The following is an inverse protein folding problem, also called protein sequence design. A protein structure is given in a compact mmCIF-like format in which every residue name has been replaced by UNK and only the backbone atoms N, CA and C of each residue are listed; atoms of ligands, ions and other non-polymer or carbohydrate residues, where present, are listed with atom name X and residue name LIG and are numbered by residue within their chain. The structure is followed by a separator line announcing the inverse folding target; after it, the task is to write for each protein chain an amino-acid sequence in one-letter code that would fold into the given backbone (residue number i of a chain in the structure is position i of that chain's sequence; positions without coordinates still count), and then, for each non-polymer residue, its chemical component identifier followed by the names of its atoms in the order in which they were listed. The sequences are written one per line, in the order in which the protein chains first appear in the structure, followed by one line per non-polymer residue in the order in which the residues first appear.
data_IF_761065540345
#
_entry.id   IF_761065540345
#
_cell.length_a   1.000
_cell.length_b   1.000
_cell.length_c   1.000
_cell.angle_alpha   90.00
_cell.angle_beta   90.00
_cell.angle_gamma   90.00
#
_symmetry.space_group_name_H-M   'P 1'
#
loop_
_entity.id
_entity.type
_entity.pdbx_description
1 polymer ?
#
# COMPACT_ATOMS: atom_id res chain seq x y z
N UNK A 1 -11.13 2.09 11.43
CA UNK A 1 -12.39 1.02 11.35
C UNK A 1 -11.47 -0.40 11.65
N UNK A 2 -12.01 -1.36 12.37
CA UNK A 2 -10.97 -2.77 12.85
C UNK A 2 -11.98 -3.23 11.88
N UNK A 3 -11.32 -4.56 11.56
CA UNK A 3 -12.58 -5.33 10.84
C UNK A 3 -11.57 -7.06 11.23
N UNK A 4 -12.50 -7.89 11.92
CA UNK A 4 -12.16 -9.14 12.33
C UNK A 4 -12.55 -10.49 11.29
N UNK A 5 -11.64 -11.18 10.83
CA UNK A 5 -12.23 -12.56 9.98
C UNK A 5 -11.90 -13.76 9.86
N UNK A 6 -12.70 -14.89 10.55
CA UNK A 6 -12.04 -15.84 10.36
C UNK A 6 -11.86 -16.70 8.63
N UNK A 7 -11.86 -18.00 9.03
CA UNK A 7 -11.66 -18.41 7.51
C UNK A 7 -12.80 -18.56 6.81
N UNK A 8 -13.78 -18.76 7.34
CA UNK A 8 -14.78 -18.84 6.91
C UNK A 8 -15.74 -17.67 6.60
N UNK A 9 -14.93 -16.22 6.31
CA UNK A 9 -15.61 -15.01 5.95
C UNK A 9 -14.95 -14.65 5.37
N UNK A 10 -14.16 -14.94 4.14
CA UNK A 10 -13.25 -14.82 3.48
C UNK A 10 -13.60 -13.22 2.36
N UNK A 11 -14.67 -14.07 1.29
CA UNK A 11 -15.87 -13.78 0.86
C UNK A 11 -16.03 -12.19 1.36
N UNK A 12 -17.06 -11.78 2.13
CA UNK A 12 -17.30 -10.63 3.00
C UNK A 12 -15.88 -9.86 3.58
N UNK A 13 -14.55 -10.62 3.50
CA UNK A 13 -13.58 -9.93 3.75
C UNK A 13 -12.59 -9.22 2.37
N UNK A 14 -12.91 -9.75 1.65
CA UNK A 14 -12.37 -9.46 0.25
C UNK A 14 -13.13 -8.63 -0.57
N UNK A 15 -14.12 -8.07 -0.49
CA UNK A 15 -15.59 -7.32 -0.86
C UNK A 15 -15.13 -6.00 -0.06
N UNK A 16 -14.98 -6.07 1.65
CA UNK A 16 -14.91 -4.94 2.26
C UNK A 16 -13.51 -4.35 2.03
N UNK A 17 -12.11 -5.20 1.24
CA UNK A 17 -11.27 -4.80 1.33
C UNK A 17 -10.68 -3.78 -0.22
N UNK A 18 -11.58 -4.78 -0.95
CA UNK A 18 -11.98 -4.19 -1.98
C UNK A 18 -12.55 -2.35 -1.76
N UNK A 19 -13.31 -2.21 -1.13
CA UNK A 19 -14.65 -1.08 -1.35
C UNK A 19 -13.17 -0.27 -0.35
N UNK A 20 -12.54 -0.85 0.60
CA UNK A 20 -11.86 0.30 1.56
C UNK A 20 -10.56 0.73 0.50
N UNK A 21 -9.91 -0.10 -0.37
CA UNK A 21 -8.71 0.81 -1.31
C UNK A 21 -9.39 1.23 -2.23
N UNK A 22 -10.91 1.31 -3.37
CA UNK A 22 -11.09 1.90 -3.75
C UNK A 22 -11.46 3.33 -3.25
N UNK A 23 -11.97 3.49 -2.02
CA UNK A 23 -12.40 5.06 -1.56
C UNK A 23 -12.03 6.10 -1.31
N UNK A 24 -10.67 5.71 -2.02
CA UNK A 24 -9.39 7.20 -1.67
C UNK A 24 -9.47 7.33 -0.46
N UNK A 25 -9.70 6.72 0.89
CA UNK A 25 -8.79 6.46 2.10
C UNK A 25 -7.62 6.29 2.31
N UNK A 26 -7.48 6.81 3.47
CA UNK A 26 -5.87 6.67 3.73
C UNK A 26 -5.00 5.09 3.81
N UNK A 27 -4.01 4.85 4.37
CA UNK A 27 -3.50 3.41 4.18
C UNK A 27 -4.17 2.50 5.08
N UNK A 28 -4.54 1.24 3.97
CA UNK A 28 -5.37 0.02 4.40
C UNK A 28 -4.25 -1.16 5.15
N UNK A 29 -4.62 -1.57 6.37
CA UNK A 29 -3.74 -2.66 7.15
C UNK A 29 -4.39 -3.89 6.96
N UNK A 30 -3.81 -5.31 6.65
CA UNK A 30 -4.28 -6.41 6.77
C UNK A 30 -2.75 -6.95 7.29
N UNK A 31 -3.63 -7.60 8.58
CA UNK A 31 -2.47 -8.27 9.34
C UNK A 31 -3.75 -9.89 9.68
N UNK A 32 -2.40 -10.49 9.70
CA UNK A 32 -2.58 -12.31 10.30
C UNK A 32 -1.25 -12.59 10.50
N UNK A 33 -1.33 -13.63 11.68
CA UNK A 33 -0.33 -14.72 11.83
C UNK A 33 -0.01 -15.98 10.47
N UNK A 34 1.40 -16.30 9.78
CA UNK A 34 1.69 -17.14 9.24
C UNK A 34 0.70 -18.09 9.19
N UNK A 35 0.08 -18.32 8.01
CA UNK A 35 -0.85 -19.41 7.36
C UNK A 35 -2.49 -18.97 7.69
N UNK A 36 -2.41 -17.86 7.74
CA UNK A 36 -3.82 -16.84 8.16
C UNK A 36 -4.58 -16.96 6.83
N UNK A 37 -4.04 -17.01 5.48
CA UNK A 37 -4.18 -16.95 4.46
C UNK A 37 -3.92 -15.71 4.14
N UNK A 38 -3.33 -14.85 4.38
CA UNK A 38 -3.24 -13.09 3.54
C UNK A 38 -2.61 -13.22 2.49
N UNK A 39 -1.68 -14.08 2.05
CA UNK A 39 -1.27 -14.14 0.99
C UNK A 39 -2.37 -14.58 -0.56
N UNK A 40 -3.33 -15.41 0.42
CA UNK A 40 -4.18 -15.95 -0.54
C UNK A 40 -5.11 -14.46 -1.20
N UNK A 41 -5.32 -14.01 0.15
CA UNK A 41 -6.34 -12.62 -0.12
C UNK A 41 -5.50 -11.42 -0.99
N UNK A 42 -4.46 -11.30 -0.79
CA UNK A 42 -3.74 -10.77 -1.81
C UNK A 42 -3.70 -11.02 -3.01
N UNK A 43 -3.51 -12.36 -3.04
CA UNK A 43 -3.99 -12.57 -5.00
C UNK A 43 -5.13 -12.57 -5.07
N UNK A 44 -6.23 -12.94 -4.67
CA UNK A 44 -7.10 -12.50 -4.75
C UNK A 44 -7.63 -11.08 -5.27
N UNK A 45 -7.30 -10.56 -4.24
CA UNK A 45 -7.26 -9.00 -4.32
C UNK A 45 -6.64 -8.84 -5.62
N UNK A 46 -5.92 -9.28 -6.61
CA UNK A 46 -4.94 -8.74 -7.62
C UNK A 46 -5.93 -9.00 -9.01
N UNK A 47 -6.94 -10.40 -8.81
CA UNK A 47 -7.57 -10.52 -9.73
C UNK A 47 -9.04 -10.09 -9.52
N UNK A 48 -9.90 -9.62 -8.20
CA UNK A 48 -10.87 -9.00 -8.17
C UNK A 48 -10.75 -7.19 -8.12
N UNK A 49 -9.53 -6.62 -8.43
CA UNK A 49 -10.31 -5.23 -8.43
C UNK A 49 -10.57 -4.75 -9.85
N UNK A 50 -11.34 -3.78 -9.85
CA UNK A 50 -11.75 -3.13 -11.23
C UNK A 50 -10.52 -2.81 -12.24
N UNK A 51 -11.03 -3.04 -13.21
CA UNK A 51 -10.02 -2.97 -14.58
C UNK A 51 -9.35 -1.38 -14.39
N UNK A 52 -10.03 -0.47 -14.36
CA UNK A 52 -9.39 1.08 -13.94
C UNK A 52 -8.35 0.64 -13.17
N UNK A 53 -8.59 0.16 -12.08
CA UNK A 53 -7.61 0.01 -11.40
C UNK A 53 -5.84 -0.79 -11.76
N UNK A 54 -5.10 0.09 -11.27
CA UNK A 54 -3.70 -0.55 -11.54
C UNK A 54 -3.46 -0.90 -10.45
N UNK A 55 -2.57 -1.90 -10.19
CA UNK A 55 -1.74 -2.92 -9.03
C UNK A 55 -0.57 -2.55 -9.23
N UNK A 56 0.33 -1.91 -8.15
CA UNK A 56 1.47 -2.39 -8.23
C UNK A 56 1.84 -3.54 -6.90
N UNK A 57 2.70 -4.28 -7.04
CA UNK A 57 3.13 -5.49 -5.63
C UNK A 57 4.48 -5.23 -5.74
N UNK A 58 4.63 -4.79 -4.34
CA UNK A 58 5.91 -5.15 -3.86
C UNK A 58 6.00 -6.17 -2.76
N UNK A 59 6.70 -8.00 -3.16
CA UNK A 59 7.05 -8.23 -2.13
C UNK A 59 8.22 -8.22 -1.69
N UNK A 60 9.31 -7.26 -1.83
CA UNK A 60 10.55 -7.78 -0.97
C UNK A 60 10.88 -6.78 -0.18
N UNK A 61 10.31 -7.08 1.28
CA UNK A 61 10.57 -5.93 2.41
C UNK A 61 11.51 -5.75 2.52
N UNK A 62 12.83 -5.76 2.05
CA UNK A 62 14.14 -5.03 2.47
C UNK A 62 14.56 -4.38 1.39
N UNK A 63 13.91 -3.66 0.74
CA UNK A 63 14.16 -2.72 0.05
C UNK A 63 14.33 -1.52 0.94
N UNK A 64 15.46 -0.44 0.18
CA UNK A 64 15.57 0.38 1.49
C UNK A 64 14.58 1.38 0.65
N UNK A 65 14.91 3.09 1.11
CA UNK A 65 13.68 4.00 0.38
C UNK A 65 14.18 4.11 -0.71
N UNK A 66 15.45 4.43 -1.05
CA UNK A 66 15.52 5.06 -2.70
C UNK A 66 15.19 3.19 -3.46
N UNK A 67 15.32 2.33 -3.30
CA UNK A 67 14.86 0.99 -4.10
C UNK A 67 13.60 1.07 -4.05
N UNK A 68 12.47 1.54 -3.18
CA UNK A 68 11.00 1.09 -2.74
C UNK A 68 10.70 2.67 -4.15
N UNK A 69 11.08 3.63 -4.42
CA UNK A 69 10.83 4.31 -5.34
C UNK A 69 11.23 3.96 -6.64
N UNK A 70 12.83 3.80 -6.79
CA UNK A 70 13.06 2.84 -7.65
C UNK A 70 11.95 1.66 -8.19
N UNK A 71 11.73 0.92 -7.78
CA UNK A 71 10.27 0.13 -8.07
C UNK A 71 9.73 0.20 -8.77
N UNK A 72 8.91 1.03 -7.29
CA UNK A 72 7.45 2.01 -8.21
C UNK A 72 7.40 2.36 -9.46
N UNK A 73 8.50 3.20 -9.43
CA UNK A 73 8.86 3.82 -10.91
C UNK A 73 8.90 2.79 -11.81
N UNK A 74 9.48 1.97 -12.00
CA UNK A 74 9.60 1.07 -12.61
C UNK A 74 8.52 0.25 -13.18
N UNK A 75 7.73 -0.50 -12.19
CA UNK A 75 6.04 -0.57 -12.31
C UNK A 75 5.43 0.42 -13.35
N UNK A 76 5.59 1.52 -13.16
CA UNK A 76 4.41 2.79 -13.84
C UNK A 76 5.33 3.00 -14.71
N UNK A 77 6.62 2.77 -15.34
CA UNK A 77 7.31 2.58 -16.60
C UNK A 77 8.23 4.01 -16.97
N UNK A 78 8.17 4.38 -15.54
CA UNK A 78 9.19 5.53 -15.56
C UNK A 78 11.18 5.47 -15.47
N UNK A 79 11.80 5.94 -16.77
CA UNK A 79 12.94 5.78 -16.54
C UNK A 79 13.49 6.47 -15.17
N UNK A 80 14.08 5.66 -14.64
CA UNK A 80 15.04 5.97 -13.34
C UNK A 80 16.44 6.41 -13.32
N UNK A 81 17.10 6.34 -14.40
CA UNK A 81 18.61 6.38 -14.65
C UNK A 81 18.97 7.60 -14.33
N UNK A 82 19.97 7.97 -13.75
CA UNK A 82 20.71 8.80 -13.09
C UNK A 82 19.63 9.94 -12.18
N UNK A 83 18.49 9.53 -11.67
CA UNK A 83 17.58 10.50 -11.21
C UNK A 83 17.83 10.62 -10.25
N UNK A 84 17.96 11.66 -9.14
CA UNK A 84 18.16 11.73 -8.04
C UNK A 84 16.90 11.75 -6.91
N UNK A 85 16.53 11.25 -5.83
CA UNK A 85 15.66 10.78 -5.16
C UNK A 85 14.39 12.09 -5.25
N UNK A 86 14.29 12.85 -5.13
CA UNK A 86 13.65 14.76 -5.18
C UNK A 86 13.03 14.31 -7.18
N UNK A 87 13.84 13.77 -7.91
CA UNK A 87 13.70 13.84 -9.07
C UNK A 87 12.21 12.85 -9.27
N UNK A 88 12.78 11.94 -8.58
CA UNK A 88 11.80 10.77 -8.81
C UNK A 88 10.88 10.50 -8.17
N UNK A 89 10.88 11.37 -7.38
CA UNK A 89 9.10 11.67 -6.71
C UNK A 89 8.16 12.98 -7.51
N UNK A 90 9.30 13.10 -7.87
CA UNK A 90 8.20 14.29 -8.40
C UNK A 90 7.75 13.98 -10.27
N UNK A 91 8.68 12.85 -10.58
CA UNK A 91 8.37 12.15 -11.92
C UNK A 91 7.45 11.00 -11.51
N UNK A 92 7.42 10.91 -10.19
CA UNK A 92 6.25 9.67 -10.03
C UNK A 92 4.43 10.53 -10.09
N UNK A 93 4.37 11.34 -9.34
CA UNK A 93 3.73 12.35 -8.53
C UNK A 93 3.50 12.39 -10.37
N UNK A 94 3.97 13.24 -11.29
CA UNK A 94 3.50 13.45 -12.87
C UNK A 94 2.67 12.16 -13.05
N UNK A 95 3.44 11.38 -12.98
CA UNK A 95 2.92 9.63 -13.49
C UNK A 95 1.59 9.36 -13.37
N UNK A 96 0.98 9.74 -11.96
CA UNK A 96 0.17 9.09 -10.89
C UNK A 96 -1.05 10.04 -11.56
N UNK A 97 -0.50 11.76 -11.02
CA UNK A 97 -2.01 12.22 -12.14
C UNK A 97 -2.28 12.01 -13.49
N UNK A 98 -1.26 11.83 -14.29
CA UNK A 98 -1.61 11.49 -15.69
C UNK A 98 -2.22 10.48 -15.69
N UNK A 99 -2.59 8.96 -14.99
CA UNK A 99 -3.41 7.79 -14.91
C UNK A 99 -4.35 8.61 -14.16
N UNK A 100 -4.58 9.41 -12.81
CA UNK A 100 -5.85 9.69 -12.83
C UNK A 100 -6.48 10.14 -13.64
N UNK A 101 -5.98 11.44 -14.55
CA UNK A 101 -6.64 12.22 -15.37
C UNK A 101 -7.15 11.21 -16.99
N UNK A 102 -6.69 9.91 -17.01
CA UNK A 102 -6.90 9.01 -17.67
C UNK A 102 -7.80 8.16 -17.38
N UNK A 103 -7.94 8.46 -15.52
CA UNK A 103 -9.63 7.47 -15.16
C UNK A 103 -9.42 6.33 -14.44
N UNK A 104 -7.95 6.03 -14.47
CA UNK A 104 -7.07 4.92 -13.63
C UNK A 104 -7.04 5.03 -12.17
N UNK A 105 -7.02 4.59 -11.44
CA UNK A 105 -6.50 4.51 -9.89
C UNK A 105 -5.40 3.67 -9.52
N UNK A 106 -4.05 3.97 -8.95
CA UNK A 106 -3.10 3.00 -8.63
C UNK A 106 -3.27 2.83 -7.13
N UNK A 107 -3.09 1.30 -7.10
CA UNK A 107 -2.69 0.47 -5.78
C UNK A 107 -1.49 0.17 -5.46
N UNK A 108 -0.66 0.58 -4.44
CA UNK A 108 0.33 -0.25 -3.69
C UNK A 108 0.01 -1.27 -2.92
N UNK A 109 0.04 -2.38 -3.60
CA UNK A 109 0.30 -3.61 -2.24
C UNK A 109 1.48 -4.21 -1.65
N UNK A 110 1.79 -3.73 -0.54
CA UNK A 110 3.29 -4.18 -0.01
C UNK A 110 2.95 -5.07 0.97
N UNK A 111 3.53 -6.44 0.24
CA UNK A 111 3.82 -7.30 1.34
C UNK A 111 4.98 -8.08 2.66
N UNK A 112 4.32 -8.52 3.52
CA UNK A 112 5.68 -8.74 4.63
C UNK A 112 6.16 -7.11 4.77
N UNK A 113 5.29 -6.20 5.07
CA UNK A 113 5.16 -4.88 5.69
C UNK A 113 6.02 -4.59 7.53
N UNK A 114 5.75 -6.01 7.82
CA UNK A 114 6.43 -6.14 9.35
C UNK A 114 7.96 -6.07 9.40
N UNK A 115 8.43 -6.28 8.15
CA UNK A 115 10.06 -6.74 7.73
C UNK A 115 10.38 -5.55 7.27
N UNK A 116 9.81 -4.23 7.11
CA UNK A 116 10.18 -3.12 6.71
C UNK A 116 11.08 -2.41 7.06
N UNK A 117 12.29 -1.92 6.83
CA UNK A 117 13.19 -0.71 7.44
C UNK A 117 12.26 0.14 7.93
N UNK A 118 12.73 1.14 9.04
CA UNK A 118 11.96 2.33 9.37
C UNK A 118 11.92 3.16 8.64
N UNK A 119 13.35 3.41 7.84
CA UNK A 119 12.83 4.85 6.83
C UNK A 119 11.99 4.31 5.45
N UNK A 120 11.77 3.10 4.98
CA UNK A 120 11.23 2.45 4.11
C UNK A 120 9.61 2.53 4.86
N UNK A 121 9.52 2.33 6.09
CA UNK A 121 8.09 2.67 6.68
C UNK A 121 7.83 4.33 6.34
N UNK A 122 8.92 5.10 6.77
CA UNK A 122 8.97 6.77 6.42
C UNK A 122 8.42 6.56 4.85
N UNK A 123 9.11 6.38 4.25
CA UNK A 123 8.82 6.51 2.91
C UNK A 123 7.24 6.48 2.73
N UNK A 124 6.60 5.48 2.52
CA UNK A 124 5.27 4.50 2.47
C UNK A 124 4.39 5.78 3.21
N UNK A 125 4.87 6.74 4.38
CA UNK A 125 4.31 7.47 4.50
C UNK A 125 4.40 8.95 3.95
N UNK A 126 5.40 9.01 3.23
CA UNK A 126 5.26 10.47 2.48
C UNK A 126 4.70 9.85 0.86
N UNK A 127 4.41 8.77 0.66
CA UNK A 127 4.26 8.56 -0.60
C UNK A 127 2.33 8.62 -0.14
N UNK A 128 1.87 8.32 0.70
CA UNK A 128 0.49 8.06 0.99
C UNK A 128 -0.26 9.71 1.15
N UNK A 129 0.80 10.89 1.03
CA UNK A 129 0.62 12.10 1.03
C UNK A 129 0.44 12.68 -0.55
N UNK A 130 0.80 12.40 -1.54
CA UNK A 130 0.43 12.21 -3.20
C UNK A 130 -0.75 12.88 -3.24
N UNK A 131 -1.09 14.04 -3.43
CA UNK A 131 -2.73 13.94 -3.56
C UNK A 131 -2.19 15.30 -4.98
N UNK A 132 -3.60 15.25 -5.88
CA UNK A 132 -3.93 16.61 -6.56
C UNK A 132 -5.11 17.15 -5.99
N UNK A 133 -5.50 18.59 -6.15
CA UNK A 133 -6.70 18.83 -5.72
C UNK A 133 -7.79 18.22 -4.60
N UNK A 134 -6.96 17.81 -3.26
CA UNK A 134 -6.98 16.71 -2.79
C UNK A 134 -7.69 16.06 -3.05
N UNK A 135 -7.37 15.04 -3.72
CA UNK A 135 -7.61 13.65 -4.23
C UNK A 135 -5.94 12.82 -3.96
N UNK A 136 -6.30 11.96 -2.86
CA UNK A 136 -5.16 10.81 -2.93
C UNK A 136 -4.77 10.28 -4.75
N UNK A 137 -3.72 10.09 -4.83
CA UNK A 137 -3.32 9.81 -6.46
C UNK A 137 -2.43 8.66 -5.81
N UNK A 138 -2.55 7.98 -4.81
CA UNK A 138 -1.84 6.56 -4.49
C UNK A 138 -2.52 5.58 -3.39
N UNK A 139 -3.05 4.63 -3.54
CA UNK A 139 -4.00 4.09 -2.61
C UNK A 139 -3.00 3.19 -1.84
N UNK A 140 -2.54 2.77 -0.94
CA UNK A 140 -1.54 2.11 0.13
C UNK A 140 -1.80 1.18 0.77
N UNK A 141 -2.18 -0.76 0.98
CA UNK A 141 -2.62 -1.36 1.57
C UNK A 141 -1.03 -2.25 1.71
N UNK A 142 -1.00 -2.27 3.41
CA UNK A 142 0.35 -3.35 3.72
C UNK A 142 -0.19 -4.52 4.37
N UNK A 143 0.37 -5.57 3.99
CA UNK A 143 -0.20 -7.14 4.73
C UNK A 143 0.98 -7.65 4.87
N UNK A 144 0.83 -7.67 6.44
CA UNK A 144 1.72 -7.91 7.63
C UNK A 144 1.57 -8.95 8.36
N UNK A 145 2.38 -9.54 9.56
CA UNK A 145 2.25 -10.30 10.52
C UNK A 145 2.05 -9.17 11.47
N UNK A 146 1.31 -9.49 12.43
CA UNK A 146 1.05 -8.93 14.11
C UNK A 146 2.30 -7.94 14.02
N UNK A 147 3.55 -8.38 14.39
CA UNK A 147 4.33 -7.70 14.86
C UNK A 147 4.56 -6.17 14.50
N UNK A 148 3.93 -5.84 13.07
CA UNK A 148 3.70 -4.51 12.26
C UNK A 148 2.91 -3.53 13.48
N UNK A 149 1.60 -3.97 14.32
CA UNK A 149 1.37 -3.48 15.04
C UNK A 149 2.01 -3.20 16.24
N UNK A 150 3.10 -3.73 16.83
CA UNK A 150 3.75 -3.66 17.43
C UNK A 150 4.99 -2.29 17.42
N UNK A 151 5.15 -2.45 15.97
CA UNK A 151 6.22 -1.28 15.90
C UNK A 151 5.47 0.11 15.19
N UNK A 152 4.34 -0.16 14.55
CA UNK A 152 3.28 0.86 14.63
C UNK A 152 2.86 1.51 16.16
N UNK A 153 3.36 0.93 17.01
CA UNK A 153 2.95 2.00 18.65
C UNK A 153 4.83 2.94 18.71
N UNK A 154 4.92 2.44 18.45
CA UNK A 154 6.29 3.63 19.04
C UNK A 154 6.31 4.82 18.79
N UNK A 155 6.60 5.31 19.42
CA UNK A 155 6.37 7.10 19.86
C UNK A 155 7.14 7.55 17.81
N UNK A 156 7.52 7.10 17.35
CA UNK A 156 8.45 7.96 15.92
C UNK A 156 7.54 7.45 14.64
N UNK A 157 6.75 6.35 14.74
CA UNK A 157 6.02 6.00 13.63
C UNK A 157 4.35 6.82 14.08
N UNK A 158 4.16 7.38 14.96
CA UNK A 158 2.76 8.25 15.20
C UNK A 158 2.45 8.32 13.89
N UNK A 159 3.07 9.15 12.81
CA UNK A 159 2.47 9.77 11.45
C UNK A 159 2.19 8.87 10.71
N UNK A 160 2.89 7.79 10.74
CA UNK A 160 2.31 6.83 9.47
C UNK A 160 1.15 5.79 10.14
N UNK A 161 1.11 6.08 11.21
CA UNK A 161 -0.47 5.39 12.33
C UNK A 161 -1.37 6.02 12.27
N UNK A 162 -1.06 7.14 12.14
CA UNK A 162 -2.53 8.44 11.67
C UNK A 162 -2.89 7.90 10.28
N UNK A 163 -2.18 7.94 9.33
CA UNK A 163 -2.52 7.84 7.56
C UNK A 163 -3.03 6.57 7.90
N UNK A 164 -3.19 5.34 8.48
CA UNK A 164 -4.01 3.94 8.84
C UNK A 164 -4.78 4.23 9.07
N UNK A 165 -6.24 4.10 8.24
CA UNK A 165 -7.27 4.31 8.59
C UNK A 165 -8.52 3.28 8.52
N UNK A 166 -7.83 2.42 7.78
CA UNK A 166 -8.60 0.56 7.94
C UNK A 166 -7.54 -0.11 8.35
N UNK A 167 -8.16 -1.16 9.01
CA UNK A 167 -7.35 -2.60 9.86
C UNK A 167 -8.34 -3.50 9.54
N UNK A 168 -7.50 -4.37 9.05
CA UNK A 168 -8.36 -6.20 8.67
C UNK A 168 -7.34 -7.33 9.58
N UNK A 169 -7.84 -7.88 10.38
CA UNK A 169 -7.58 -8.61 10.92
C UNK A 169 -7.76 -10.27 10.66
N UNK A 170 -6.94 -10.97 10.24
CA UNK A 170 -7.28 -12.28 9.85
C UNK A 170 -6.81 -12.99 11.46
N UNK A 171 -7.70 -13.73 11.47
CA UNK A 171 -7.68 -15.43 12.19
C UNK A 171 -7.05 -15.91 11.91
#
# INVERSE_FOLDING_TARGET
TDFFFTGANRGPTLDALIYAITQDEGIVKVTGEVGSGKTMLCRMLLERLPANVETLYLANPSLSRGEILGAIADELGIATDGKATHSLTRALQDALIARYAAGKRVVLLIDEAHAMPAESLEEIRLLSNLESKATKLLQIALFAQPELDERLAATDMRQLRERITQHFNLA
#
